data_IF_407411642683
#
_entry.id   IF_407411642683
#
_cell.length_a   1.000
_cell.length_b   1.000
_cell.length_c   1.000
_cell.angle_alpha   90.00
_cell.angle_beta   90.00
_cell.angle_gamma   90.00
#
_symmetry.space_group_name_H-M   'P 1'
#
loop_
_entity.id
_entity.type
_entity.pdbx_description
1 polymer ?
#
# COMPACT_ATOMS: atom_id res chain seq x y z
N UNK A 1 42.35 5.38 -12.38
CA UNK A 1 41.47 4.70 -13.35
C UNK A 1 40.33 5.38 -13.51
N UNK A 2 40.11 5.25 -14.68
CA UNK A 2 38.66 6.20 -15.22
C UNK A 2 37.39 5.21 -14.57
N UNK A 3 36.74 6.62 -14.29
CA UNK A 3 34.97 6.04 -14.03
C UNK A 3 34.17 5.48 -15.24
N UNK A 4 35.06 5.40 -16.89
CA UNK A 4 34.27 5.20 -17.62
C UNK A 4 34.22 3.77 -17.59
N UNK A 5 35.50 2.99 -17.11
CA UNK A 5 36.35 2.03 -17.44
C UNK A 5 35.82 1.03 -16.30
N UNK A 6 34.42 1.54 -15.56
CA UNK A 6 34.05 0.53 -14.58
C UNK A 6 33.09 -0.99 -15.14
N UNK A 7 33.46 -1.96 -14.56
CA UNK A 7 32.51 -3.14 -14.97
C UNK A 7 31.13 -3.13 -14.70
N UNK A 8 30.29 -3.52 -15.35
CA UNK A 8 29.06 -3.57 -15.41
C UNK A 8 28.42 -3.94 -13.82
N UNK A 9 29.13 -4.99 -13.29
CA UNK A 9 28.73 -5.48 -12.21
C UNK A 9 29.33 -4.48 -10.91
N UNK A 10 29.93 -3.48 -11.11
CA UNK A 10 30.13 -2.80 -9.96
C UNK A 10 29.33 -1.27 -10.27
N UNK A 11 28.86 -0.82 -11.52
CA UNK A 11 28.09 -0.07 -12.16
C UNK A 11 26.80 -0.68 -11.45
N UNK A 12 26.19 -2.11 -11.25
CA UNK A 12 25.46 -2.38 -10.41
C UNK A 12 25.02 -2.02 -9.75
N UNK A 13 25.87 -2.70 -8.57
CA UNK A 13 26.62 -2.32 -7.38
C UNK A 13 26.18 -1.05 -6.67
N UNK A 14 26.42 -0.27 -7.74
CA UNK A 14 26.46 1.42 -7.08
C UNK A 14 24.80 2.20 -7.69
N UNK A 15 24.50 1.25 -8.70
CA UNK A 15 23.07 2.32 -8.90
C UNK A 15 22.46 1.51 -8.23
N UNK A 16 21.94 -0.09 -7.16
CA UNK A 16 21.85 -0.44 -6.39
C UNK A 16 21.89 -0.22 -5.11
N UNK A 17 22.47 1.11 -4.61
CA UNK A 17 22.43 2.07 -3.59
C UNK A 17 22.09 3.80 -4.14
N UNK A 18 21.29 3.78 -5.07
CA UNK A 18 21.18 4.41 -5.30
C UNK A 18 19.21 4.96 -5.13
N UNK A 19 18.66 6.13 -4.96
CA UNK A 19 17.35 6.08 -5.05
C UNK A 19 17.22 7.78 -5.38
N UNK A 20 15.41 7.74 -5.81
CA UNK A 20 14.95 8.61 -5.96
C UNK A 20 15.59 9.27 -7.14
N UNK A 21 16.12 10.60 -7.65
CA UNK A 21 16.36 11.73 -8.54
C UNK A 21 17.78 11.09 -8.91
N UNK A 22 18.81 10.44 -7.51
CA UNK A 22 19.98 9.92 -7.96
C UNK A 22 20.36 8.98 -9.08
N UNK A 23 19.21 7.89 -9.32
CA UNK A 23 19.30 6.85 -10.07
C UNK A 23 19.09 7.40 -11.30
N UNK A 24 18.24 8.37 -11.28
CA UNK A 24 18.00 9.12 -12.79
C UNK A 24 19.38 9.28 -13.02
N UNK A 25 20.00 10.54 -11.99
CA UNK A 25 21.17 10.84 -12.71
C UNK A 25 22.41 10.13 -13.22
N UNK A 26 22.44 9.16 -12.59
CA UNK A 26 23.21 7.74 -12.87
C UNK A 26 23.16 7.36 -14.48
N UNK A 27 21.50 7.46 -14.77
CA UNK A 27 21.51 6.97 -16.21
C UNK A 27 22.06 8.22 -16.90
N UNK A 28 21.99 9.40 -17.07
CA UNK A 28 22.10 10.87 -17.18
C UNK A 28 23.96 10.65 -17.77
N UNK A 29 24.83 10.12 -17.07
CA UNK A 29 26.10 10.09 -17.09
C UNK A 29 26.58 9.94 -18.22
N UNK A 30 26.67 8.51 -19.27
CA UNK A 30 27.10 7.82 -20.20
C UNK A 30 26.19 7.15 -21.00
N UNK A 31 26.52 6.22 -21.93
CA UNK A 31 25.65 5.29 -22.77
C UNK A 31 26.09 3.57 -21.50
N UNK A 32 26.78 3.29 -20.98
CA UNK A 32 27.29 2.33 -20.30
C UNK A 32 26.95 2.40 -18.96
N UNK A 33 26.23 3.14 -18.38
CA UNK A 33 25.57 3.79 -17.01
C UNK A 33 24.13 3.58 -17.59
N UNK A 34 23.69 4.39 -18.44
CA UNK A 34 22.22 3.98 -18.52
C UNK A 34 21.92 2.35 -18.94
N UNK A 35 23.01 2.24 -19.37
CA UNK A 35 22.35 0.76 -20.25
C UNK A 35 22.53 -0.51 -18.96
N UNK A 36 23.14 0.04 -17.87
CA UNK A 36 23.60 -0.48 -16.63
C UNK A 36 21.22 -0.52 -15.77
N UNK A 37 21.53 0.58 -16.06
CA UNK A 37 20.09 1.51 -14.83
C UNK A 37 18.88 1.17 -15.80
N UNK A 38 18.71 1.02 -17.70
CA UNK A 38 18.10 0.02 -17.99
C UNK A 38 17.54 -1.60 -18.01
N UNK A 39 18.69 -1.94 -17.84
CA UNK A 39 19.01 -3.56 -17.61
C UNK A 39 18.54 -4.12 -16.57
N UNK A 40 18.61 -3.35 -15.54
CA UNK A 40 18.06 -3.77 -14.04
C UNK A 40 16.80 -3.81 -13.89
N UNK A 41 16.18 -5.21 -13.61
CA UNK A 41 14.71 -5.46 -12.93
C UNK A 41 13.84 -4.55 -12.32
N UNK A 42 15.27 -4.07 -11.31
CA UNK A 42 14.46 -3.32 -10.23
C UNK A 42 14.05 -1.79 -10.96
N UNK A 43 13.85 -1.31 -11.94
CA UNK A 43 13.27 -0.25 -12.43
C UNK A 43 12.04 0.38 -12.46
N UNK A 44 11.02 -0.65 -12.45
CA UNK A 44 9.56 -1.11 -11.86
C UNK A 44 9.18 -1.38 -10.43
N UNK A 45 10.15 -2.06 -10.41
CA UNK A 45 9.45 -2.94 -8.58
C UNK A 45 9.52 -1.82 -7.49
N UNK A 46 8.23 -2.10 -7.07
CA UNK A 46 7.80 -1.10 -5.29
C UNK A 46 9.19 -1.22 -4.84
N UNK A 47 9.13 -0.60 -4.08
CA UNK A 47 10.27 -0.35 -3.03
C UNK A 47 9.35 0.01 -1.43
N UNK A 48 9.69 -1.46 -0.62
CA UNK A 48 9.70 -1.32 1.11
C UNK A 48 10.12 -0.25 1.48
N UNK A 49 9.19 0.49 2.29
CA UNK A 49 9.20 1.86 2.94
C UNK A 49 8.79 1.39 4.77
N UNK A 50 9.80 1.74 5.80
CA UNK A 50 9.76 1.34 6.82
C UNK A 50 10.12 2.28 7.67
N UNK A 51 10.22 2.85 8.99
CA UNK A 51 11.02 3.84 9.78
C UNK A 51 11.09 2.93 11.11
N UNK A 52 12.81 2.49 11.51
CA UNK A 52 13.44 2.15 12.32
C UNK A 52 13.62 3.19 13.76
N UNK A 53 12.91 3.17 14.49
CA UNK A 53 13.36 3.54 16.04
C UNK A 53 13.81 4.12 16.41
N UNK A 54 14.64 2.74 16.83
CA UNK A 54 16.32 2.69 17.22
C UNK A 54 17.22 3.38 16.66
N UNK A 55 17.25 3.22 15.56
CA UNK A 55 18.58 3.95 14.47
C UNK A 55 17.52 5.59 14.29
N UNK A 56 16.61 5.90 14.13
CA UNK A 56 15.48 6.94 13.86
C UNK A 56 16.02 7.34 12.51
N UNK A 57 15.75 6.19 11.88
CA UNK A 57 15.93 5.96 10.19
C UNK A 57 14.95 5.47 9.44
N UNK A 58 14.85 6.07 8.31
CA UNK A 58 13.91 5.42 7.34
C UNK A 58 14.43 4.43 6.01
N UNK A 59 13.78 3.85 6.15
CA UNK A 59 14.56 2.18 5.16
C UNK A 59 14.15 2.18 4.20
N UNK A 60 14.69 2.09 3.16
CA UNK A 60 13.78 1.97 1.40
C UNK A 60 14.68 0.29 1.29
N UNK A 61 14.05 -0.56 1.19
CA UNK A 61 14.22 -2.09 0.85
C UNK A 61 14.02 -2.61 -0.63
N UNK A 62 14.96 -2.80 -1.64
CA UNK A 62 14.20 -3.30 -3.24
C UNK A 62 15.18 -4.34 -3.25
N UNK A 63 14.37 -5.54 -4.19
CA UNK A 63 15.27 -6.68 -3.87
C UNK A 63 16.53 -7.15 -3.56
N UNK A 64 16.57 -6.87 -2.17
CA UNK A 64 17.35 -7.53 -1.33
C UNK A 64 18.57 -5.91 -0.99
N UNK A 65 18.61 -4.47 -1.95
CA UNK A 65 19.51 -3.69 -1.55
C UNK A 65 18.82 -2.81 -0.95
N UNK A 66 18.82 -2.67 0.70
CA UNK A 66 18.35 -1.76 1.65
C UNK A 66 19.44 -0.45 1.67
N UNK A 67 18.57 0.43 1.69
CA UNK A 67 19.36 2.01 1.65
C UNK A 67 18.53 2.47 2.76
N UNK A 68 19.72 3.26 3.71
CA UNK A 68 19.02 3.64 4.60
C UNK A 68 18.82 5.81 4.32
N UNK A 69 18.12 6.48 4.64
CA UNK A 69 18.20 7.54 4.52
C UNK A 69 17.52 8.17 5.98
N UNK A 70 18.54 9.21 6.28
CA UNK A 70 18.21 9.48 7.67
C UNK A 70 17.48 10.83 6.65
N UNK A 71 15.93 10.96 7.31
CA UNK A 71 15.10 11.72 7.31
C UNK A 71 14.45 12.57 8.07
N UNK A 72 15.03 13.50 9.15
CA UNK A 72 15.09 13.60 10.87
C UNK A 72 13.80 14.91 10.93
N UNK A 73 13.12 15.05 9.50
CA UNK A 73 12.09 15.81 9.70
C UNK A 73 10.64 14.98 9.86
N UNK A 74 10.90 13.47 9.32
CA UNK A 74 9.97 12.43 9.23
C UNK A 74 9.91 11.72 11.08
N UNK A 75 10.73 12.64 11.74
CA UNK A 75 10.28 11.69 13.39
C UNK A 75 9.30 11.60 14.39
N UNK A 76 8.88 10.94 14.38
CA UNK A 76 7.44 10.26 15.09
C UNK A 76 5.84 10.76 14.41
N UNK A 77 6.30 10.37 12.94
CA UNK A 77 4.95 10.10 11.92
C UNK A 77 4.81 8.95 11.48
N UNK A 78 3.49 8.88 11.57
CA UNK A 78 3.12 7.67 11.19
C UNK A 78 2.50 7.76 9.32
N UNK A 79 2.37 6.63 8.65
CA UNK A 79 2.26 6.15 7.17
C UNK A 79 0.97 6.07 8.06
N UNK A 80 0.02 6.65 6.72
CA UNK A 80 -1.54 6.56 6.76
C UNK A 80 -2.11 5.75 5.58
N UNK A 81 -1.54 6.17 4.19
CA UNK A 81 -1.84 5.37 3.59
C UNK A 81 -0.59 5.65 2.22
N UNK A 82 -0.57 4.48 1.01
CA UNK A 82 0.43 4.55 -0.38
C UNK A 82 -0.22 4.85 -0.99
N UNK A 83 -0.07 5.77 -2.05
CA UNK A 83 -0.35 5.65 -3.36
C UNK A 83 -0.27 6.52 -4.73
N UNK A 84 0.09 6.36 -5.91
CA UNK A 84 0.21 7.26 -7.06
C UNK A 84 1.96 7.79 -6.50
N UNK A 85 2.74 6.83 -6.07
CA UNK A 85 4.24 7.66 -5.46
C UNK A 85 4.06 8.23 -4.30
N UNK A 86 3.06 8.75 -3.84
CA UNK A 86 3.02 9.38 -2.54
C UNK A 86 2.49 8.50 -0.81
N UNK A 87 2.98 8.94 0.02
CA UNK A 87 2.38 8.63 1.32
C UNK A 87 2.03 9.72 1.91
N UNK A 88 0.56 9.70 2.15
CA UNK A 88 -0.11 10.32 3.17
C UNK A 88 0.32 9.62 5.03
N UNK A 89 0.88 11.07 5.29
CA UNK A 89 1.26 10.62 6.88
C UNK A 89 0.70 11.54 7.92
N UNK A 90 0.48 11.13 8.69
CA UNK A 90 0.38 12.03 10.29
C UNK A 90 1.69 12.33 11.27
N UNK A 91 1.44 13.65 11.81
CA UNK A 91 2.10 13.97 12.93
C UNK A 91 1.46 13.73 14.39
N UNK A 92 2.44 13.20 15.32
CA UNK A 92 1.48 13.27 16.86
C UNK A 92 0.63 14.75 16.73
N UNK A 93 0.28 15.74 16.35
CA UNK A 93 -0.72 16.45 16.37
C UNK A 93 -1.72 16.15 15.55
N UNK A 94 -1.84 15.34 14.91
CA UNK A 94 -3.02 14.75 13.70
C UNK A 94 -2.66 15.55 12.75
N UNK A 95 -1.77 16.97 12.42
CA UNK A 95 -1.28 17.29 10.76
C UNK A 95 -0.91 16.38 9.92
N UNK A 96 -1.65 16.47 9.09
CA UNK A 96 -1.68 15.19 7.48
C UNK A 96 -0.52 16.04 6.83
N UNK A 97 -0.17 15.15 6.04
CA UNK A 97 0.98 15.79 4.82
C UNK A 97 1.30 14.57 3.57
N UNK A 98 1.59 15.27 2.36
CA UNK A 98 1.50 13.87 1.56
C UNK A 98 3.07 14.13 1.40
N UNK A 99 3.78 13.40 0.72
CA UNK A 99 5.00 13.38 1.20
C UNK A 99 5.86 12.43 -0.06
N UNK A 100 6.44 12.96 -1.39
CA UNK A 100 6.93 11.95 -2.15
C UNK A 100 8.63 11.68 -1.68
N UNK A 101 9.09 10.53 -0.89
CA UNK A 101 10.21 9.93 -0.54
C UNK A 101 11.16 9.89 -1.72
N UNK A 102 11.00 9.85 -3.22
CA UNK A 102 12.05 9.38 -4.22
C UNK A 102 12.51 11.16 -4.24
N UNK A 103 11.28 11.99 -4.31
CA UNK A 103 12.30 13.25 -5.28
C UNK A 103 11.61 14.65 -3.52
N UNK A 104 11.79 13.91 -2.58
CA UNK A 104 11.57 14.71 -1.49
C UNK A 104 11.08 16.20 -1.04
N UNK A 105 9.13 15.86 -1.85
CA UNK A 105 8.57 16.28 -1.95
C UNK A 105 7.78 16.71 -1.25
N UNK A 106 7.02 17.92 -0.62
CA UNK A 106 6.27 17.36 0.29
C UNK A 106 4.71 18.74 0.46
N UNK A 107 3.72 18.23 0.59
CA UNK A 107 2.19 19.04 0.73
C UNK A 107 1.67 18.51 1.87
N UNK A 108 1.44 20.29 2.67
CA UNK A 108 1.03 20.38 3.81
C UNK A 108 -0.56 20.18 3.66
N UNK A 109 -1.23 19.36 4.44
CA UNK A 109 -2.84 19.80 5.02
C UNK A 109 -3.03 20.70 5.38
N UNK A 110 -4.24 21.21 5.35
CA UNK A 110 -3.98 22.72 6.33
C UNK A 110 -4.93 22.70 7.53
N UNK A 111 -5.37 21.34 7.73
CA UNK A 111 -5.96 21.38 9.21
C UNK A 111 -5.73 20.16 10.20
N UNK A 112 -5.74 19.51 11.70
CA UNK A 112 -5.59 18.63 12.60
C UNK A 112 -6.92 18.13 11.94
N UNK A 113 -7.04 16.84 11.84
CA UNK A 113 -7.80 15.69 12.00
C UNK A 113 -8.76 15.41 13.37
N UNK A 114 -9.48 15.33 13.49
CA UNK A 114 -10.07 14.60 14.66
C UNK A 114 -9.40 13.20 14.58
N UNK A 115 -9.36 12.73 15.75
CA UNK A 115 -8.81 11.40 16.71
C UNK A 115 -9.56 9.98 15.67
N UNK A 116 -9.04 8.86 16.00
CA UNK A 116 -9.67 7.88 15.84
C UNK A 116 -9.69 7.46 14.68
N UNK A 117 -9.28 7.78 13.69
CA UNK A 117 -9.52 7.78 12.26
C UNK A 117 -8.15 5.77 11.48
N UNK A 118 -8.23 4.91 11.16
CA UNK A 118 -7.52 4.19 11.00
C UNK A 118 -7.31 3.56 9.48
N UNK A 119 -8.42 3.88 8.58
CA UNK A 119 -7.96 3.80 7.59
C UNK A 119 -7.75 4.87 6.55
N UNK A 120 -7.51 4.96 5.16
CA UNK A 120 -7.19 6.13 4.67
C UNK A 120 -7.07 5.76 3.51
N UNK A 121 -7.62 6.31 2.14
CA UNK A 121 -7.27 6.68 0.97
C UNK A 121 -7.42 7.96 0.18
N UNK A 122 -6.82 8.04 -0.71
CA UNK A 122 -6.53 9.49 -1.77
C UNK A 122 -7.13 8.65 -3.26
N UNK A 123 -8.01 9.89 -3.85
CA UNK A 123 -8.31 9.68 -4.88
C UNK A 123 -7.43 9.48 -6.69
N UNK A 124 -6.43 10.65 -6.55
CA UNK A 124 -5.55 11.35 -7.53
C UNK A 124 -4.49 11.45 -6.86
N UNK A 125 -3.30 11.50 -7.35
CA UNK A 125 -1.96 12.17 -6.85
C UNK A 125 -1.90 13.67 -6.23
N UNK A 126 -1.57 14.18 -4.82
CA UNK A 126 -1.84 15.11 -4.25
C UNK A 126 -1.69 16.59 -4.89
N UNK A 127 -1.15 16.12 -6.03
CA UNK A 127 -0.50 17.59 -7.21
C UNK A 127 -1.52 17.78 -7.91
N UNK A 128 -2.86 17.03 -7.89
CA UNK A 128 -4.22 17.26 -8.89
C UNK A 128 -5.12 17.45 -8.36
N UNK A 129 -5.71 18.72 -8.80
CA UNK A 129 -6.90 19.43 -8.39
C UNK A 129 -8.12 18.77 -7.92
N UNK A 130 -7.93 17.47 -8.57
CA UNK A 130 -9.15 16.33 -8.54
C UNK A 130 -8.73 15.11 -7.05
N UNK A 131 -7.69 15.76 -6.89
CA UNK A 131 -7.61 15.01 -5.15
C UNK A 131 -8.34 15.10 -4.15
N UNK A 132 -8.92 13.84 -3.59
CA UNK A 132 -9.77 14.23 -2.21
C UNK A 132 -9.03 13.05 -1.34
N UNK A 133 -8.85 13.27 -0.32
CA UNK A 133 -8.37 12.41 1.04
C UNK A 133 -9.97 12.07 1.45
N UNK A 134 -9.84 10.81 1.87
CA UNK A 134 -11.00 9.99 2.40
C UNK A 134 -10.13 9.55 3.56
N UNK A 135 -11.02 9.37 4.95
CA UNK A 135 -10.31 8.74 6.57
C UNK A 135 -11.45 8.08 6.76
N UNK A 136 -11.66 6.50 7.23
CA UNK A 136 -12.43 6.02 7.74
C UNK A 136 -12.33 5.53 9.26
N UNK A 137 -13.02 5.43 10.07
CA UNK A 137 -13.33 5.34 11.53
C UNK A 137 -14.19 4.41 12.06
N UNK A 138 -14.46 3.39 12.91
CA UNK A 138 -15.25 2.17 13.48
C UNK A 138 -15.84 3.32 14.80
N UNK A 139 -16.81 3.13 15.04
CA UNK A 139 -16.81 4.06 16.08
C UNK A 139 -18.16 2.57 16.84
N UNK A 140 -17.94 2.57 17.87
CA UNK A 140 -18.52 1.88 19.10
C UNK A 140 -19.28 2.59 20.30
N UNK A 141 -20.59 2.77 20.02
CA UNK A 141 -21.61 3.43 20.78
C UNK A 141 -22.69 2.48 21.69
N UNK A 142 -22.07 1.36 22.60
CA UNK A 142 -22.96 0.45 22.91
C UNK A 142 -22.70 -0.74 22.02
N UNK A 143 -23.63 -1.13 22.07
CA UNK A 143 -24.04 -2.68 20.65
C UNK A 143 -23.58 -2.12 19.63
N UNK A 144 -24.15 -0.71 19.43
CA UNK A 144 -24.61 -0.16 18.10
C UNK A 144 -22.63 0.22 17.32
N UNK A 145 -22.98 0.04 16.02
CA UNK A 145 -21.67 0.34 15.56
C UNK A 145 -21.83 1.12 14.32
N UNK A 146 -20.92 2.26 14.40
CA UNK A 146 -21.20 3.42 13.18
C UNK A 146 -19.66 3.52 12.48
N UNK A 147 -20.03 4.08 10.94
CA UNK A 147 -18.69 4.38 10.29
C UNK A 147 -18.61 5.95 10.71
N UNK A 148 -17.51 6.58 10.60
CA UNK A 148 -17.15 7.66 10.44
C UNK A 148 -16.25 8.22 9.47
N UNK A 149 -16.35 8.85 8.90
CA UNK A 149 -15.63 9.22 7.43
C UNK A 149 -15.67 10.50 7.22
N UNK A 150 -14.22 11.09 7.03
CA UNK A 150 -14.09 12.06 6.84
C UNK A 150 -13.42 12.42 5.24
N UNK A 151 -13.80 13.83 4.20
CA UNK A 151 -13.07 14.24 3.24
C UNK A 151 -12.88 15.34 3.19
N UNK A 152 -11.56 15.12 2.71
CA UNK A 152 -10.80 16.79 2.41
C UNK A 152 -10.46 16.79 0.97
N UNK A 153 -11.58 17.87 0.49
CA UNK A 153 -11.18 18.55 -0.84
C UNK A 153 -9.82 19.28 -1.26
N UNK A 154 -9.09 18.75 -2.44
CA UNK A 154 -8.22 19.44 -2.73
C UNK A 154 -8.89 21.11 -2.54
N UNK A 155 -7.41 22.15 -2.45
CA UNK A 155 -8.14 23.67 -2.38
C UNK A 155 -9.00 23.59 -1.16
N UNK A 156 -9.48 22.84 -0.13
CA UNK A 156 -10.34 23.31 1.21
C UNK A 156 -8.61 22.73 2.26
N UNK A 157 -9.65 23.68 3.14
CA UNK A 157 -9.33 24.04 4.78
C UNK A 157 -10.17 23.43 5.78
N UNK A 158 -10.71 22.88 5.35
CA UNK A 158 -11.93 22.18 6.52
C UNK A 158 -12.31 20.34 5.52
N UNK A 159 -12.34 19.55 7.06
CA UNK A 159 -12.89 18.73 6.96
C UNK A 159 -14.04 18.11 6.78
N UNK A 160 -14.96 17.73 5.88
CA UNK A 160 -15.96 17.17 6.21
C UNK A 160 -16.35 16.08 7.11
N UNK A 161 -16.97 15.66 7.97
CA UNK A 161 -17.14 14.85 9.05
C UNK A 161 -18.75 14.42 8.70
N UNK A 162 -18.78 12.84 8.50
CA UNK A 162 -20.38 12.65 8.88
C UNK A 162 -19.80 10.99 9.52
N UNK A 163 -21.41 10.81 10.28
CA UNK A 163 -21.68 9.23 10.42
C UNK A 163 -22.70 8.74 9.58
N UNK A 164 -22.31 7.33 9.65
CA UNK A 164 -22.49 6.76 8.31
C UNK A 164 -23.23 5.24 9.40
N UNK A 165 -24.52 4.92 9.33
CA UNK A 165 -24.68 3.51 10.32
C UNK A 165 -25.61 2.50 9.02
N UNK A 166 -25.38 1.44 9.09
CA UNK A 166 -25.89 0.66 8.66
C UNK A 166 -27.69 -0.02 9.75
N UNK A 167 -28.83 0.02 9.20
CA UNK A 167 -29.79 -0.30 10.25
C UNK A 167 -29.82 -1.95 10.71
N UNK A 168 -28.83 -3.12 10.14
CA UNK A 168 -28.88 -4.27 10.24
C UNK A 168 -27.27 -5.12 10.49
N UNK A 169 -26.28 -4.51 10.02
CA UNK A 169 -25.15 -4.70 10.18
C UNK A 169 -24.19 -3.86 10.46
N UNK A 170 -23.66 -4.67 11.63
CA UNK A 170 -22.51 -3.89 12.24
C UNK A 170 -21.39 -4.01 11.18
N UNK A 171 -20.67 -3.33 10.74
CA UNK A 171 -19.72 -2.90 9.87
C UNK A 171 -17.93 -2.57 10.71
N UNK A 172 -17.27 -3.31 10.71
CA UNK A 172 -16.38 -2.86 11.50
C UNK A 172 -14.83 -3.11 10.50
N UNK A 173 -14.25 -1.97 9.94
CA UNK A 173 -13.47 -1.88 8.96
C UNK A 173 -12.18 -2.06 9.67
N UNK A 174 -11.30 -2.69 8.57
CA UNK A 174 -10.08 -3.80 8.47
C UNK A 174 -9.04 -2.74 8.16
N UNK A 175 -7.89 -2.75 8.75
CA UNK A 175 -6.94 -1.84 8.99
C UNK A 175 -6.29 -1.50 7.43
N UNK A 176 -6.68 -2.78 6.35
CA UNK A 176 -6.23 -2.24 4.93
C UNK A 176 -7.01 -1.17 4.25
N UNK A 177 -5.72 -0.41 3.69
CA UNK A 177 -6.37 1.10 2.56
C UNK A 177 -7.71 0.46 1.73
N UNK A 178 -8.24 1.43 1.48
CA UNK A 178 -10.06 1.24 0.84
C UNK A 178 -9.70 1.68 -1.21
N UNK A 179 -10.34 1.05 -1.63
CA UNK A 179 -10.12 0.86 -3.20
C UNK A 179 -11.03 1.79 -3.70
N UNK A 180 -10.64 3.01 -4.33
CA UNK A 180 -11.67 3.30 -5.43
C UNK A 180 -11.80 2.72 -6.83
N UNK A 181 -13.12 1.97 -6.93
CA UNK A 181 -13.30 1.44 -8.02
C UNK A 181 -14.90 1.87 -8.33
N UNK A 182 -15.19 1.69 -9.72
CA UNK A 182 -16.61 2.13 -10.63
C UNK A 182 -17.08 2.96 -9.79
N UNK A 183 -17.00 4.25 -9.73
CA UNK A 183 -16.92 5.67 -8.98
C UNK A 183 -17.09 5.34 -7.41
N UNK A 184 -17.10 3.96 -6.68
CA UNK A 184 -17.69 3.78 -5.25
C UNK A 184 -15.87 3.71 -4.58
N UNK A 185 -16.00 3.71 -3.64
CA UNK A 185 -14.80 3.84 -2.38
C UNK A 185 -15.07 2.17 -1.36
N UNK A 186 -14.66 1.22 -1.94
CA UNK A 186 -14.66 -0.15 -1.21
C UNK A 186 -13.76 -0.32 -0.18
N UNK A 187 -14.45 -0.90 0.77
CA UNK A 187 -13.55 -1.20 2.01
C UNK A 187 -13.84 -2.49 2.56
N UNK A 188 -12.81 -3.05 2.81
CA UNK A 188 -12.97 -4.79 4.17
C UNK A 188 -13.27 -4.36 5.63
N UNK A 189 -14.19 -5.30 5.92
CA UNK A 189 -14.41 -5.39 7.56
C UNK A 189 -13.11 -6.15 7.80
N UNK A 190 -13.16 -6.58 8.94
CA UNK A 190 -12.26 -7.77 9.58
C UNK A 190 -12.73 -8.88 9.57
N UNK A 191 -14.07 -9.01 8.97
CA UNK A 191 -14.73 -10.48 8.89
C UNK A 191 -14.80 -10.74 7.50
N UNK A 192 -14.38 -9.93 6.42
CA UNK A 192 -14.24 -9.82 5.09
C UNK A 192 -15.43 -9.46 4.54
N UNK A 193 -16.65 -8.52 4.90
CA UNK A 193 -17.47 -8.36 4.38
C UNK A 193 -17.39 -7.18 3.31
N UNK A 194 -17.90 -6.26 2.45
CA UNK A 194 -17.45 -5.79 1.78
C UNK A 194 -18.78 -4.14 2.34
N UNK A 195 -18.31 -3.23 2.12
CA UNK A 195 -18.61 -1.79 2.33
C UNK A 195 -18.52 -1.03 1.12
N UNK A 196 -19.54 -0.45 0.69
CA UNK A 196 -19.01 0.61 -0.80
C UNK A 196 -19.43 1.73 0.13
N UNK A 197 -18.68 3.21 -0.15
CA UNK A 197 -19.25 3.93 -0.33
C UNK A 197 -18.98 5.21 -1.23
N UNK A 198 -20.19 5.90 -1.70
CA UNK A 198 -20.48 6.83 -2.87
C UNK A 198 -20.05 8.31 -2.03
N UNK A 199 -18.70 8.68 -2.62
CA UNK A 199 -17.89 9.92 -2.53
C UNK A 199 -19.14 11.00 -3.04
N UNK A 200 -19.89 11.00 -4.10
CA UNK A 200 -20.96 11.57 -4.56
C UNK A 200 -21.78 12.54 -3.96
N UNK A 201 -22.54 11.39 -3.05
CA UNK A 201 -23.40 11.39 -1.84
C UNK A 201 -23.16 11.53 -0.77
N UNK A 202 -22.04 11.90 -0.33
CA UNK A 202 -21.48 12.45 1.22
C UNK A 202 -22.45 13.54 1.49
N UNK A 203 -23.15 12.97 2.85
CA UNK A 203 -23.66 13.52 4.21
C UNK A 203 -25.62 12.94 3.55
N UNK A 204 -25.27 12.02 2.70
CA UNK A 204 -26.44 11.17 2.82
C UNK A 204 -26.61 9.65 2.91
N UNK A 205 -27.57 9.48 3.96
CA UNK A 205 -27.73 7.91 4.42
C UNK A 205 -27.68 7.10 2.90
N UNK A 206 -28.08 7.31 1.95
CA UNK A 206 -27.83 6.48 0.78
C UNK A 206 -26.07 6.24 0.20
N UNK A 207 -25.30 7.13 1.04
CA UNK A 207 -23.92 6.96 0.49
C UNK A 207 -23.28 5.87 1.26
N UNK A 208 -23.74 5.17 1.84
CA UNK A 208 -23.10 4.04 2.76
C UNK A 208 -23.83 3.12 2.90
N UNK A 209 -23.51 1.72 1.70
CA UNK A 209 -23.84 0.84 1.92
C UNK A 209 -23.30 -0.49 2.36
N UNK A 210 -23.87 -1.50 3.18
CA UNK A 210 -22.73 -2.79 3.63
C UNK A 210 -23.23 -4.13 2.51
N UNK A 211 -22.37 -4.69 2.33
CA UNK A 211 -23.12 -6.19 1.53
C UNK A 211 -22.15 -7.00 2.66
N UNK A 212 -22.83 -8.08 3.01
CA UNK A 212 -22.69 -8.73 4.14
C UNK A 212 -22.70 -10.55 3.55
N UNK A 213 -21.95 -11.20 4.49
CA UNK A 213 -21.76 -12.48 3.98
C UNK A 213 -21.51 -13.15 2.73
N UNK A 214 -20.38 -12.12 2.10
CA UNK A 214 -19.18 -12.01 1.20
C UNK A 214 -18.33 -13.41 0.87
N UNK A 215 -18.12 -14.03 2.82
CA UNK A 215 -17.45 -15.13 2.41
C UNK A 215 -18.24 -16.55 2.56
N UNK A 216 -17.76 -17.38 1.80
CA UNK A 216 -18.82 -18.24 2.12
C UNK A 216 -19.01 -19.28 3.54
N UNK A 217 -20.15 -19.71 4.10
CA UNK A 217 -20.30 -20.17 5.28
C UNK A 217 -19.45 -20.87 6.46
N UNK A 218 -18.54 -21.76 5.29
CA UNK A 218 -17.51 -22.47 6.65
C UNK A 218 -16.17 -21.59 6.66
N UNK A 219 -16.31 -20.36 6.10
CA UNK A 219 -15.08 -19.23 6.43
C UNK A 219 -15.38 -18.50 7.41
N UNK A 220 -16.60 -18.65 7.67
CA UNK A 220 -16.74 -17.39 9.23
C UNK A 220 -16.19 -17.83 10.38
N UNK A 221 -15.78 -19.34 10.25
CA UNK A 221 -15.17 -20.12 11.80
C UNK A 221 -14.11 -20.19 11.68
N UNK A 222 -13.04 -18.97 10.93
CA UNK A 222 -11.87 -19.22 10.97
C UNK A 222 -11.41 -17.54 11.22
N UNK A 223 -10.70 -17.12 12.33
CA UNK A 223 -9.93 -16.07 12.42
C UNK A 223 -9.22 -15.33 11.50
N UNK A 224 -9.90 -14.22 10.83
CA UNK A 224 -8.87 -13.58 10.16
C UNK A 224 -7.87 -12.62 10.46
N UNK A 225 -6.69 -12.40 10.93
CA UNK A 225 -5.87 -12.12 11.46
C UNK A 225 -5.04 -11.27 10.43
N UNK A 226 -5.21 -11.00 8.98
CA UNK A 226 -4.87 -9.59 8.10
C UNK A 226 -6.05 -10.02 6.61
N UNK A 227 -6.17 -8.89 6.28
CA UNK A 227 -6.49 -8.60 5.13
C UNK A 227 -6.15 -7.38 4.21
N UNK A 228 -5.98 -7.43 2.81
CA UNK A 228 -5.32 -6.91 1.89
C UNK A 228 -6.39 -7.14 0.76
N UNK A 229 -7.09 -5.66 0.31
CA UNK A 229 -7.66 -5.37 -0.54
C UNK A 229 -7.00 -4.52 -1.85
N UNK A 230 -7.09 -5.38 -2.70
CA UNK A 230 -6.49 -4.57 -4.25
C UNK A 230 -6.80 -4.73 -5.27
N UNK A 231 -6.02 -4.32 -6.53
CA UNK A 231 -6.25 -4.48 -7.55
C UNK A 231 -4.71 -4.60 -8.42
N UNK A 232 -5.31 -5.75 -9.45
CA UNK A 232 -4.12 -6.00 -10.57
C UNK A 232 -3.66 -5.08 -11.17
N UNK A 233 -3.11 -4.70 -11.59
CA UNK A 233 -2.87 -3.86 -13.17
C UNK A 233 -2.85 -4.54 -14.26
N UNK A 234 -3.50 -4.25 -15.48
CA UNK A 234 -4.34 -4.34 -16.15
C UNK A 234 -5.57 -5.18 -16.50
N UNK A 235 -5.67 -5.22 -14.60
CA UNK A 235 -7.04 -6.19 -14.62
C UNK A 235 -7.83 -5.06 -13.39
N UNK A 236 -7.97 -3.59 -13.66
CA UNK A 236 -8.71 -3.03 -12.55
C UNK A 236 -9.90 -2.84 -12.42
N UNK A 237 -10.91 -3.35 -13.46
CA UNK A 237 -12.07 -3.58 -13.27
C UNK A 237 -12.33 -5.04 -12.14
N UNK A 238 -11.60 -5.37 -11.55
CA UNK A 238 -11.73 -6.60 -11.11
C UNK A 238 -10.69 -6.35 -9.41
N UNK A 239 -11.57 -6.60 -8.42
CA UNK A 239 -10.86 -6.25 -6.67
C UNK A 239 -10.96 -7.79 -6.43
N UNK A 240 -9.28 -7.66 -5.84
CA UNK A 240 -9.17 -8.67 -5.37
C UNK A 240 -8.71 -8.96 -3.66
N UNK A 241 -8.91 -9.85 -2.93
CA UNK A 241 -8.76 -9.61 -1.28
C UNK A 241 -7.59 -10.83 -0.85
N UNK A 242 -6.64 -10.76 -0.28
CA UNK A 242 -5.63 -11.78 0.54
C UNK A 242 -5.54 -11.16 1.69
N UNK A 243 -6.36 -12.73 2.47
CA UNK A 243 -6.55 -12.93 3.68
C UNK A 243 -6.28 -14.26 4.28
N UNK A 244 -5.54 -13.78 5.69
CA UNK A 244 -4.53 -14.38 6.06
C UNK A 244 -5.34 -15.09 7.22
N UNK A 245 -5.07 -16.66 7.17
CA UNK A 245 -6.18 -16.91 8.61
C UNK A 245 -5.38 -17.92 9.48
N UNK A 246 -5.97 -17.88 10.57
CA UNK A 246 -5.66 -19.41 11.10
C UNK A 246 -4.30 -19.07 11.59
N UNK A 247 -3.59 -17.94 12.48
CA UNK A 247 -2.08 -17.48 12.65
C UNK A 247 -1.67 -17.58 11.80
N UNK A 248 -2.11 -16.91 10.66
CA UNK A 248 -0.81 -16.63 9.41
C UNK A 248 -0.61 -17.61 8.41
N UNK A 249 -0.96 -19.35 8.75
CA UNK A 249 -0.62 -20.41 8.00
C UNK A 249 -1.10 -20.75 6.81
N UNK A 250 -2.57 -19.77 6.97
CA UNK A 250 -3.34 -20.06 5.23
C UNK A 250 -3.45 -18.55 5.01
N UNK A 251 -2.65 -18.66 4.19
CA UNK A 251 -2.74 -17.03 2.69
C UNK A 251 -3.98 -17.57 1.71
N UNK A 252 -4.96 -16.94 1.60
CA UNK A 252 -5.89 -17.20 0.59
C UNK A 252 -6.18 -16.10 -0.10
N UNK A 253 -6.61 -16.57 -1.50
CA UNK A 253 -6.32 -15.06 -2.11
C UNK A 253 -8.27 -15.42 -2.82
N UNK A 254 -8.89 -14.53 -3.26
CA UNK A 254 -9.66 -14.27 -3.51
C UNK A 254 -10.16 -13.07 -4.24
N UNK A 255 -11.14 -13.69 -5.74
CA UNK A 255 -11.92 -12.27 -6.77
C UNK A 255 -12.99 -11.99 -6.08
N UNK A 256 -13.16 -10.80 -6.12
CA UNK A 256 -14.67 -10.12 -5.84
C UNK A 256 -15.96 -10.43 -7.29
N UNK A 257 -16.93 -11.01 -6.69
CA UNK A 257 -18.14 -10.96 -8.03
C UNK A 257 -18.93 -10.14 -7.28
N UNK A 258 -19.19 -8.81 -8.18
CA UNK A 258 -20.06 -8.02 -7.57
C UNK A 258 -21.77 -8.45 -8.06
N UNK A 259 -22.17 -9.23 -8.80
CA UNK A 259 -22.94 -9.21 -9.69
C UNK A 259 -23.56 -10.63 -8.51
N UNK A 260 -25.07 -11.46 -8.27
CA UNK A 260 -26.08 -10.56 -8.41
C UNK A 260 -25.87 -9.61 -6.48
N UNK A 261 -24.94 -10.40 -6.38
CA UNK A 261 -24.54 -10.12 -4.64
C UNK A 261 -23.10 -10.24 -4.59
N UNK A 262 -22.87 -8.72 -3.97
CA UNK A 262 -20.82 -9.66 -3.25
C UNK A 262 -20.36 -10.15 -3.38
N UNK A 263 -19.83 -11.06 -3.63
CA UNK A 263 -18.75 -12.98 -2.89
C UNK A 263 -17.95 -12.56 -3.55
N UNK A 264 -17.06 -13.38 -2.21
CA UNK A 264 -15.92 -13.57 -2.67
C UNK A 264 -15.42 -14.75 -3.16
N UNK A 265 -14.67 -15.09 -4.21
CA UNK A 265 -14.79 -16.39 -5.16
C UNK A 265 -12.92 -16.70 -4.61
N UNK A 266 -13.02 -18.36 -4.16
CA UNK A 266 -11.77 -18.43 -3.99
C UNK A 266 -10.61 -18.63 -5.01
N UNK A 267 -9.68 -18.40 -5.32
CA UNK A 267 -8.50 -18.70 -6.48
C UNK A 267 -7.37 -19.34 -5.87
N UNK A 268 -6.66 -20.40 -6.67
CA UNK A 268 -5.85 -20.97 -6.35
C UNK A 268 -4.65 -20.48 -6.26
N UNK A 269 -4.39 -19.63 -7.80
CA UNK A 269 -2.73 -18.74 -7.39
C UNK A 269 -3.50 -18.00 -8.54
N UNK A 270 -2.02 -16.96 -8.34
CA UNK A 270 -2.15 -15.23 -9.22
C UNK A 270 -1.44 -16.04 -10.65
N UNK A 271 -0.78 -16.37 -10.91
CA UNK A 271 -0.53 -17.33 -12.52
C UNK A 271 0.98 -16.45 -12.67
N UNK A 272 0.67 -15.39 -13.37
CA UNK A 272 2.03 -14.60 -14.04
C UNK A 272 2.21 -13.39 -13.02
N UNK A 273 1.59 -13.43 -11.87
CA UNK A 273 1.88 -11.98 -11.53
C UNK A 273 1.96 -12.27 -10.45
N UNK A 274 2.39 -10.98 -9.65
CA UNK A 274 3.35 -10.69 -8.15
C UNK A 274 2.30 -10.07 -7.75
N UNK A 275 1.96 -10.28 -6.13
CA UNK A 275 1.72 -9.09 -5.27
C UNK A 275 2.80 -8.86 -4.45
N UNK A 276 2.67 -6.92 -3.77
CA UNK A 276 2.81 -7.19 -2.99
C UNK A 276 2.07 -6.09 -1.92
N UNK A 277 2.14 -6.72 -1.07
CA UNK A 277 0.96 -6.20 -0.17
C UNK A 277 1.44 -5.57 1.80
N UNK A 278 0.72 -4.29 1.41
CA UNK A 278 1.23 -4.30 3.28
C UNK A 278 -0.06 -3.43 3.56
N UNK A 279 -0.51 -3.17 4.87
CA UNK A 279 -1.49 -1.97 5.19
C UNK A 279 -1.95 -1.22 4.66
N UNK A 280 -1.13 -0.15 4.36
CA UNK A 280 -1.20 1.33 3.82
C UNK A 280 -1.22 1.06 2.02
N UNK A 281 -0.73 -0.17 1.61
CA UNK A 281 -0.91 -0.05 0.53
C UNK A 281 -0.66 -1.78 -0.42
N UNK A 282 -1.50 -2.12 -0.90
CA UNK A 282 -1.50 -3.19 -1.77
C UNK A 282 -1.77 -3.38 -3.46
N UNK A 283 -1.05 -4.06 -3.81
CA UNK A 283 -1.21 -3.80 -5.72
C UNK A 283 -0.78 -5.14 -6.19
N UNK A 284 -0.89 -5.88 -6.85
CA UNK A 284 -0.58 -6.48 -8.34
C UNK A 284 -0.13 -6.18 -9.27
N UNK A 285 0.91 -6.65 -10.05
CA UNK A 285 1.64 -6.81 -11.47
C UNK A 285 1.96 -7.61 -12.05
N UNK A 286 2.00 -7.55 -13.25
CA UNK A 286 3.02 -8.91 -14.03
C UNK A 286 4.43 -8.74 -13.66
N UNK A 287 4.64 -10.22 -13.24
CA UNK A 287 5.68 -10.28 -12.88
C UNK A 287 7.09 -10.06 -13.93
N UNK A 288 8.15 -9.19 -13.06
CA UNK A 288 9.71 -8.94 -14.41
C UNK A 288 10.11 -9.22 -12.70
N UNK A 289 11.14 -9.98 -13.02
CA UNK A 289 11.61 -11.15 -14.25
C UNK A 289 10.67 -12.18 -13.42
N UNK A 290 10.30 -13.53 -14.53
CA UNK A 290 9.45 -14.57 -14.63
C UNK A 290 9.51 -14.76 -12.89
N UNK A 291 10.55 -15.15 -12.88
CA UNK A 291 10.67 -16.04 -11.90
C UNK A 291 10.00 -15.69 -9.90
N UNK A 292 9.74 -14.40 -10.08
CA UNK A 292 8.71 -14.10 -9.04
C UNK A 292 7.36 -14.26 -9.34
N UNK A 293 6.98 -14.36 -10.54
CA UNK A 293 5.56 -14.91 -10.39
C UNK A 293 4.90 -16.06 -9.62
N UNK A 294 3.66 -15.90 -9.20
CA UNK A 294 3.18 -17.04 -8.00
C UNK A 294 3.29 -16.34 -6.80
N UNK A 295 3.99 -15.13 -6.89
CA UNK A 295 4.24 -14.55 -5.24
C UNK A 295 3.56 -13.27 -4.55
N UNK A 296 3.83 -13.61 -3.04
CA UNK A 296 3.25 -12.30 -3.16
C UNK A 296 4.61 -11.76 -1.55
N UNK A 297 4.30 -10.85 -1.61
CA UNK A 297 5.92 -9.88 -0.44
C UNK A 297 4.98 -9.33 0.56
N UNK A 298 5.06 -9.29 1.75
CA UNK A 298 4.44 -8.78 2.72
C UNK A 298 5.68 -8.20 3.43
N UNK A 299 5.43 -7.09 4.45
CA UNK A 299 6.99 -6.73 5.18
C UNK A 299 7.08 -7.53 6.20
N UNK A 300 7.73 -8.91 5.70
CA UNK A 300 8.35 -9.62 6.95
C UNK A 300 9.82 -9.43 6.23
N UNK A 301 10.90 -9.80 7.26
CA UNK A 301 11.99 -10.22 7.37
C UNK A 301 12.57 -11.54 8.16
N UNK A 302 13.33 -12.12 7.30
CA UNK A 302 13.81 -13.03 8.22
C UNK A 302 15.23 -12.95 8.02
N UNK A 303 16.10 -13.02 9.25
CA UNK A 303 17.46 -12.05 9.46
C UNK A 303 17.37 -10.65 8.45
N UNK A 304 18.08 -10.56 7.65
CA UNK A 304 18.17 -9.38 6.89
C UNK A 304 17.14 -9.56 5.44
N UNK A 305 16.53 -10.55 5.40
CA UNK A 305 16.34 -10.80 4.05
C UNK A 305 14.66 -10.91 4.11
N UNK A 306 14.52 -10.18 3.06
CA UNK A 306 12.53 -10.19 2.30
C UNK A 306 12.16 -12.09 3.02
N UNK A 307 10.82 -11.83 3.03
CA UNK A 307 10.08 -12.62 2.92
C UNK A 307 8.93 -12.75 1.73
N UNK A 308 8.68 -13.98 1.35
CA UNK A 308 7.71 -13.71 -0.05
C UNK A 308 6.81 -15.29 0.44
N UNK A 309 5.45 -14.91 0.25
CA UNK A 309 5.04 -16.58 0.38
C UNK A 309 4.91 -16.76 -1.22
N UNK A 310 4.95 -18.26 -1.47
CA UNK A 310 4.87 -18.62 -2.68
C UNK A 310 3.50 -19.64 -2.72
N UNK A 311 2.78 -19.28 -3.94
CA UNK A 311 1.08 -20.86 -3.77
C UNK A 311 1.57 -21.82 -5.19
N UNK A 312 2.56 -21.68 -5.73
CA UNK A 312 3.38 -22.86 -5.71
C UNK A 312 3.83 -24.12 -4.76
N UNK A 313 4.50 -23.44 -3.71
CA UNK A 313 4.90 -24.34 -2.87
C UNK A 313 3.65 -24.48 -1.28
N UNK A 314 2.70 -23.47 -1.25
CA UNK A 314 2.06 -23.20 -0.44
C UNK A 314 2.60 -22.76 0.98
N UNK A 315 3.95 -22.30 1.10
CA UNK A 315 4.88 -21.86 1.99
C UNK A 315 5.41 -20.27 2.13
N UNK A 316 6.12 -19.78 2.90
CA UNK A 316 6.91 -18.42 3.27
C UNK A 316 8.58 -19.22 2.84
N UNK A 317 9.16 -18.08 2.44
CA UNK A 317 10.33 -18.28 1.47
C UNK A 317 11.15 -17.11 1.75
N UNK A 318 12.36 -17.24 2.24
CA UNK A 318 13.14 -15.60 2.31
C UNK A 318 13.85 -15.93 0.68
N UNK A 319 14.45 -14.85 0.13
CA UNK A 319 15.14 -14.49 -1.02
C UNK A 319 16.49 -14.96 -1.19
N UNK A 320 16.93 -14.75 0.25
CA UNK A 320 18.48 -15.77 -0.12
C UNK A 320 18.47 -17.63 -0.09
N UNK A 321 17.16 -17.55 0.46
CA UNK A 321 16.99 -19.08 0.61
C UNK A 321 17.28 -19.98 1.35
N UNK A 322 17.77 -19.30 2.76
CA UNK A 322 18.12 -19.79 4.11
C UNK A 322 16.46 -20.60 4.70
N UNK A 323 15.89 -19.52 4.81
CA UNK A 323 14.26 -19.62 5.19
C UNK A 323 12.85 -20.39 4.66
N UNK A 324 12.63 -21.63 4.68
CA UNK A 324 11.46 -21.97 4.51
C UNK A 324 10.50 -22.28 5.02
N UNK A 325 9.00 -22.13 5.35
CA UNK A 325 8.21 -22.30 6.40
C UNK A 325 6.69 -22.58 6.11
N UNK A 326 6.16 -23.17 6.61
CA UNK A 326 4.37 -23.19 6.54
C UNK A 326 3.91 -21.94 7.14
N UNK A 327 4.19 -21.36 7.77
CA UNK A 327 3.63 -20.26 8.66
C UNK A 327 4.47 -19.08 8.94
N UNK A 328 4.56 -18.17 9.51
CA UNK A 328 5.16 -16.59 9.58
C UNK A 328 5.35 -16.38 11.31
N UNK A 329 5.51 -17.47 12.32
CA UNK A 329 5.92 -17.57 13.52
C UNK A 329 7.52 -16.81 14.03
N UNK A 330 8.65 -17.60 12.53
CA UNK A 330 9.99 -17.15 13.02
C UNK A 330 10.78 -15.84 12.14
N UNK A 331 9.44 -14.85 11.43
CA UNK A 331 9.41 -13.78 10.66
C UNK A 331 9.29 -12.69 11.42
N UNK A 332 10.48 -11.93 11.54
CA UNK A 332 9.96 -10.30 11.53
C UNK A 332 8.96 -9.59 11.03
N UNK A 333 8.36 -9.30 11.57
CA UNK A 333 7.06 -8.31 11.07
C UNK A 333 6.90 -7.30 11.51
N UNK A 334 6.61 -6.19 10.02
CA UNK A 334 6.81 -5.01 10.24
C UNK A 334 5.66 -3.95 10.04
N UNK A 335 4.72 -3.80 10.97
CA UNK A 335 3.81 -3.20 10.56
C UNK A 335 3.43 -2.18 10.42
N UNK A 336 4.50 -1.46 10.74
CA UNK A 336 4.23 -0.20 9.59
C UNK A 336 5.17 0.46 8.85
N UNK A 337 5.55 -0.85 7.74
CA UNK A 337 6.17 -0.70 6.15
C UNK A 337 4.92 -0.75 5.39
N UNK A 338 5.17 0.40 4.27
CA UNK A 338 4.20 0.16 3.17
C UNK A 338 5.20 -0.11 1.91
N UNK A 339 4.34 -0.69 0.87
CA UNK A 339 5.48 -0.96 -0.30
C UNK A 339 5.09 0.67 -0.83
N UNK A 340 5.43 1.11 -1.64
CA UNK A 340 5.44 2.20 -2.78
C UNK A 340 5.84 2.00 -4.25
N UNK A 341 5.33 2.30 -4.85
CA UNK A 341 5.72 2.72 -6.17
C UNK A 341 6.56 4.18 -6.88
N UNK A 342 7.26 4.33 -7.35
CA UNK A 342 7.78 5.20 -8.04
C UNK A 342 7.04 6.54 -8.56
N UNK A 343 6.74 7.66 -8.60
CA UNK A 343 5.68 8.49 -9.15
C UNK A 343 6.15 8.70 -10.75
N UNK A 344 5.48 8.34 -11.39
CA UNK A 344 6.13 9.18 -12.68
C UNK A 344 7.14 10.07 -13.31
N UNK A 345 8.07 10.46 -13.08
CA UNK A 345 8.55 11.81 -13.13
C UNK A 345 8.25 12.66 -14.11
N UNK A 346 7.39 13.71 -13.68
CA UNK A 346 7.07 14.81 -14.45
C UNK A 346 7.10 15.31 -15.40
N UNK A 347 7.10 15.25 -16.85
CA UNK A 347 8.25 16.32 -17.85
C UNK A 347 8.31 17.37 -17.85
N UNK A 348 7.81 18.20 -16.78
CA UNK A 348 8.58 19.49 -16.27
C UNK A 348 9.05 19.34 -14.85
N UNK A 349 10.02 20.16 -14.54
CA UNK A 349 10.54 20.63 -12.93
C UNK A 349 9.67 21.91 -13.09
N UNK A 350 8.35 21.68 -12.86
CA UNK A 350 7.81 22.52 -12.45
C UNK A 350 8.83 22.87 -10.66
N UNK A 351 9.45 24.39 -10.76
CA UNK A 351 9.97 24.65 -9.13
C UNK A 351 8.84 25.07 -8.87
N UNK A 352 7.79 25.05 -8.40
CA UNK A 352 6.79 25.59 -7.65
C UNK A 352 6.49 25.28 -6.47
N UNK A 353 6.41 26.31 -5.24
CA UNK A 353 5.53 25.37 -4.02
C UNK A 353 4.74 24.46 -4.52
N UNK A 354 5.13 23.59 -4.20
CA UNK A 354 3.81 22.14 -3.95
C UNK A 354 2.62 22.82 -2.65
N UNK A 355 1.20 23.33 -3.09
CA UNK A 355 0.75 24.03 -2.14
C UNK A 355 -0.62 22.90 -2.12
N UNK A 356 -1.21 22.88 -1.23
CA UNK A 356 -2.33 22.28 -1.38
C UNK A 356 -3.78 23.15 -2.02
N UNK A 357 -3.51 24.45 -1.63
CA UNK A 357 -4.31 25.98 -2.18
C UNK A 357 -4.05 25.72 -3.56
#
# INVERSE_FOLDING_TARGET
MDWADLSGDLLSLIHSKLVGEDAHRFSLVCRSWRAVATALPCRYSPCLIHYTRRNRLWNFSQFNSCIHMSLSYLENVDILCSNFGWLLMSRVNNTLFFFDPFNNRKIELPCELGYGYTSFCFSHPPTSPDCVVVGFATIFEGDEVSMKICVLTHGSDVWEERKYKHPKINFIVARGAPIFHHGLIYLLSINGNVATFDLKKHGCKSAWAVNNKCLKDYAYNKEIKEHFLFKIRGEEDTLFSVMLVNDERNVKLYRLSEEPKMKWKLEKDIGDKVLHLSHYSSSGDTAHPKCMANRIYFPRFHADSIVYYSFATGMYHSHDGHFSSTNSFDVKRLDFATWIMRAPIPESPSVGILTWF
#
